data_IF_608333611419
#
_entry.id   IF_608333611419
#
_cell.length_a   1.000
_cell.length_b   1.000
_cell.length_c   1.000
_cell.angle_alpha   90.00
_cell.angle_beta   90.00
_cell.angle_gamma   90.00
#
_symmetry.space_group_name_H-M   'P 1'
#
loop_
_entity.id
_entity.type
_entity.pdbx_description
1 polymer ?
#
# COMPACT_ATOMS: atom_id res chain seq x y z
N UNK A 1 56.95 -11.28 -2.51
CA UNK A 1 56.17 -10.03 -2.09
C UNK A 1 54.45 -10.00 -2.90
N UNK A 2 53.34 -9.84 -2.48
CA UNK A 2 51.68 -9.68 -3.48
C UNK A 2 52.37 -8.41 -4.25
N UNK A 3 51.78 -8.18 -5.70
CA UNK A 3 51.75 -7.26 -6.56
C UNK A 3 50.52 -6.01 -5.56
N UNK A 4 51.29 -4.91 -6.02
CA UNK A 4 50.23 -3.74 -5.77
C UNK A 4 48.68 -4.30 -6.61
N UNK A 5 48.61 -5.15 -7.41
CA UNK A 5 47.62 -5.17 -8.44
C UNK A 5 46.43 -6.23 -7.11
N UNK A 6 47.15 -7.11 -6.45
CA UNK A 6 46.66 -8.10 -5.80
C UNK A 6 46.28 -7.91 -4.27
N UNK A 7 46.71 -7.01 -3.53
CA UNK A 7 46.06 -6.00 -2.80
C UNK A 7 45.25 -4.97 -2.73
N UNK A 8 45.00 -4.82 -4.10
CA UNK A 8 44.08 -3.34 -4.40
C UNK A 8 42.72 -4.70 -4.32
N UNK A 9 43.00 -5.57 -5.42
CA UNK A 9 41.78 -6.81 -5.64
C UNK A 9 41.43 -7.33 -4.25
N UNK A 10 42.01 -7.40 -3.25
CA UNK A 10 42.01 -8.26 -1.71
C UNK A 10 40.87 -7.25 -0.58
N UNK A 11 41.90 -5.72 -1.23
CA UNK A 11 41.09 -4.29 -0.60
C UNK A 11 39.50 -4.30 -0.98
N UNK A 12 39.41 -4.47 -2.33
CA UNK A 12 37.70 -4.45 -3.07
C UNK A 12 37.04 -5.20 -2.87
N UNK A 13 37.78 -6.62 -2.72
CA UNK A 13 36.51 -7.55 -2.44
C UNK A 13 36.08 -7.84 -1.00
N UNK A 14 36.71 -7.36 -0.16
CA UNK A 14 36.73 -6.98 1.25
C UNK A 14 35.59 -6.12 1.75
N UNK A 15 35.87 -4.62 1.00
CA UNK A 15 35.05 -3.76 1.48
C UNK A 15 33.22 -4.07 0.47
N UNK A 16 33.72 -4.61 -0.59
CA UNK A 16 32.26 -5.24 -1.03
C UNK A 16 31.56 -6.18 -1.01
N UNK A 17 32.15 -7.27 0.22
CA UNK A 17 32.04 -8.02 1.55
C UNK A 17 31.24 -6.83 2.78
N UNK A 18 31.62 -6.31 3.14
CA UNK A 18 31.32 -5.35 4.33
C UNK A 18 30.25 -4.79 3.89
N UNK A 19 29.93 -3.94 2.53
CA UNK A 19 28.89 -3.44 2.31
C UNK A 19 27.76 -4.53 1.61
N UNK A 20 27.63 -5.43 1.44
CA UNK A 20 26.92 -6.59 1.55
C UNK A 20 25.88 -7.43 2.46
N UNK A 21 27.17 -7.09 3.90
CA UNK A 21 26.36 -7.77 4.84
C UNK A 21 25.87 -6.88 5.60
N UNK A 22 26.23 -5.19 5.66
CA UNK A 22 25.44 -4.26 5.81
C UNK A 22 23.97 -4.42 5.73
N UNK A 23 24.18 -4.05 3.61
CA UNK A 23 22.64 -4.26 3.07
C UNK A 23 21.61 -5.12 3.52
N UNK A 24 21.83 -6.58 3.42
CA UNK A 24 21.16 -7.64 3.94
C UNK A 24 20.47 -7.15 5.90
N UNK A 25 21.59 -6.86 6.51
CA UNK A 25 20.84 -6.43 7.81
C UNK A 25 19.74 -5.26 7.30
N UNK A 26 20.00 -4.00 6.82
CA UNK A 26 18.65 -3.73 6.60
C UNK A 26 18.13 -3.93 6.15
N UNK A 27 17.98 -5.26 4.78
CA UNK A 27 17.05 -5.27 4.19
C UNK A 27 15.87 -6.40 5.18
N UNK A 28 16.71 -7.11 6.19
CA UNK A 28 16.12 -7.30 7.22
C UNK A 28 14.96 -6.78 8.48
N UNK A 29 15.45 -5.76 8.77
CA UNK A 29 14.73 -4.68 9.47
C UNK A 29 13.63 -4.23 8.74
N UNK A 30 13.85 -3.62 7.72
CA UNK A 30 13.06 -3.47 7.09
C UNK A 30 11.45 -4.60 6.30
N UNK A 31 12.39 -5.27 6.35
CA UNK A 31 10.86 -6.44 6.51
C UNK A 31 10.06 -6.61 7.77
N UNK A 32 11.11 -6.39 8.87
CA UNK A 32 10.53 -6.52 10.28
C UNK A 32 9.27 -5.43 10.08
N UNK A 33 9.54 -4.84 9.80
CA UNK A 33 8.69 -3.71 9.95
C UNK A 33 7.77 -2.95 9.49
N UNK A 34 7.96 -3.95 7.94
CA UNK A 34 6.78 -4.29 7.03
C UNK A 34 5.75 -4.72 7.59
N UNK A 35 6.36 -6.08 7.87
CA UNK A 35 5.23 -7.02 8.93
C UNK A 35 4.67 -7.02 10.14
N UNK A 36 5.11 -5.63 11.02
CA UNK A 36 4.62 -4.97 11.67
C UNK A 36 3.40 -3.83 11.07
N UNK A 37 3.76 -3.13 10.08
CA UNK A 37 2.83 -2.24 9.39
C UNK A 37 1.61 -3.13 9.26
N UNK A 38 1.79 -4.43 8.23
CA UNK A 38 0.64 -5.09 7.93
C UNK A 38 -0.10 -6.03 8.66
N UNK A 39 0.64 -6.12 10.15
CA UNK A 39 -0.17 -6.81 11.27
C UNK A 39 -1.10 -6.24 11.88
N UNK A 40 -0.80 -4.52 11.65
CA UNK A 40 -1.37 -2.84 12.36
C UNK A 40 -2.87 -2.80 11.20
N UNK A 41 -2.36 -2.97 10.10
CA UNK A 41 -3.61 -2.97 8.85
C UNK A 41 -4.37 -4.10 8.80
N UNK A 42 -4.16 -5.26 9.23
CA UNK A 42 -4.70 -6.29 9.15
C UNK A 42 -5.79 -6.61 10.56
N UNK A 43 -5.39 -5.84 11.51
CA UNK A 43 -5.89 -5.91 12.76
C UNK A 43 -7.39 -4.54 12.54
N UNK A 44 -7.04 -3.57 11.50
CA UNK A 44 -8.39 -2.42 11.45
C UNK A 44 -9.32 -2.90 10.41
N UNK A 45 -8.67 -3.69 9.07
CA UNK A 45 -9.30 -4.18 8.14
C UNK A 45 -11.16 -4.03 8.31
N UNK A 46 -11.27 -5.85 8.86
CA UNK A 46 -12.60 -6.02 9.44
C UNK A 46 -13.69 -4.65 9.62
N UNK A 47 -12.92 -3.78 10.27
CA UNK A 47 -13.79 -2.65 11.16
C UNK A 47 -14.02 -1.65 9.67
N UNK A 48 -12.93 -1.51 9.17
CA UNK A 48 -13.14 -0.33 7.56
C UNK A 48 -13.93 -1.38 6.40
N UNK A 49 -14.18 -2.42 6.56
CA UNK A 49 -14.69 -3.45 5.65
C UNK A 49 -16.02 -3.05 6.04
N UNK A 50 -16.12 -2.83 7.05
CA UNK A 50 -18.01 -3.28 7.61
C UNK A 50 -18.67 -1.85 7.24
N UNK A 51 -18.00 -0.91 7.53
CA UNK A 51 -18.02 0.42 7.33
C UNK A 51 -18.76 0.89 6.08
N UNK A 52 -17.64 0.22 4.92
CA UNK A 52 -18.11 0.49 3.67
C UNK A 52 -19.43 -0.79 3.28
N UNK A 53 -19.75 -1.83 3.71
CA UNK A 53 -20.68 -2.62 3.38
C UNK A 53 -21.68 -1.74 3.96
N UNK A 54 -21.64 -1.14 5.38
CA UNK A 54 -22.94 -0.66 5.42
C UNK A 54 -23.49 0.60 4.44
N UNK A 55 -22.12 1.41 4.45
CA UNK A 55 -22.61 2.60 3.12
C UNK A 55 -23.27 2.15 2.11
N UNK A 56 -22.28 0.52 1.22
CA UNK A 56 -23.05 -0.25 0.05
C UNK A 56 -24.35 -0.22 0.36
N UNK A 57 -24.96 -1.13 1.38
CA UNK A 57 -26.67 -1.38 1.46
C UNK A 57 -27.72 -0.38 1.58
N UNK A 58 -26.76 0.99 2.24
CA UNK A 58 -27.73 2.14 2.23
C UNK A 58 -27.99 2.47 0.93
N UNK A 59 -26.99 2.26 0.05
CA UNK A 59 -26.83 3.66 -1.25
C UNK A 59 -27.61 2.24 -1.89
N UNK A 60 -27.27 1.25 -2.06
CA UNK A 60 -28.34 0.21 -2.59
C UNK A 60 -29.49 0.13 -3.18
N UNK A 61 -29.92 0.38 -1.41
CA UNK A 61 -31.73 0.19 -1.15
C UNK A 61 -32.12 1.61 -1.85
N UNK A 62 -31.52 2.75 -2.12
CA UNK A 62 -31.82 3.76 -2.71
C UNK A 62 -32.14 3.69 -3.79
N UNK A 63 -30.86 2.63 -4.82
CA UNK A 63 -30.59 2.54 -6.18
C UNK A 63 -32.54 1.71 -6.37
N UNK A 64 -32.08 0.73 -5.77
CA UNK A 64 -33.82 -0.15 -5.91
C UNK A 64 -34.98 0.80 -6.00
N UNK A 65 -35.28 1.71 -4.61
CA UNK A 65 -35.99 2.24 -4.83
C UNK A 65 -36.58 2.99 -6.03
N UNK A 66 -35.35 3.40 -6.30
CA UNK A 66 -35.18 4.68 -7.55
C UNK A 66 -35.70 4.18 -8.97
N UNK A 67 -34.78 2.85 -9.04
CA UNK A 67 -35.26 1.79 -10.54
C UNK A 67 -36.84 1.12 -10.27
N UNK A 68 -37.37 1.42 -9.05
CA UNK A 68 -38.68 0.41 -8.80
C UNK A 68 -39.60 2.01 -9.28
N UNK A 69 -39.08 3.08 -9.17
CA UNK A 69 -40.22 4.30 -9.19
C UNK A 69 -40.12 4.34 -10.91
N UNK A 70 -39.19 4.28 -11.15
CA UNK A 70 -38.70 4.42 -12.77
C UNK A 70 -39.74 3.45 -13.75
N UNK A 71 -38.94 2.26 -13.29
CA UNK A 71 -39.48 1.48 -13.79
C UNK A 71 -40.79 0.72 -14.09
N UNK A 72 -41.59 1.43 -13.20
CA UNK A 72 -43.00 0.90 -13.22
C UNK A 72 -44.19 0.83 -14.09
N UNK A 73 -44.06 1.36 -15.02
CA UNK A 73 -44.61 1.41 -16.53
C UNK A 73 -44.03 0.21 -17.78
N UNK A 74 -42.97 -0.62 -17.28
CA UNK A 74 -42.07 -1.31 -18.05
C UNK A 74 -43.22 -2.53 -17.98
N UNK A 75 -43.84 -3.48 -18.85
CA UNK A 75 -44.10 -4.74 -18.69
C UNK A 75 -43.36 -5.91 -18.51
N UNK A 76 -43.38 -6.81 -17.45
CA UNK A 76 -42.03 -7.78 -17.88
C UNK A 76 -40.65 -7.68 -17.00
N UNK A 77 -40.50 -6.35 -16.38
CA UNK A 77 -39.24 -5.72 -16.01
C UNK A 77 -39.45 -6.20 -14.26
N UNK A 78 -38.16 -6.72 -13.15
CA UNK A 78 -38.47 -7.20 -12.21
C UNK A 78 -37.14 -6.28 -11.57
N UNK A 79 -37.61 -5.80 -10.16
CA UNK A 79 -36.62 -4.86 -9.83
C UNK A 79 -35.78 -5.80 -9.09
N UNK A 80 -34.83 -5.11 -9.41
CA UNK A 80 -33.72 -5.92 -8.62
C UNK A 80 -33.03 -7.42 -8.70
N UNK A 81 -33.83 -7.61 -10.36
CA UNK A 81 -33.43 -9.11 -10.41
C UNK A 81 -31.84 -8.80 -10.89
N UNK A 82 -31.07 -10.15 -10.46
CA UNK A 82 -29.43 -9.98 -10.94
C UNK A 82 -29.40 -10.61 -12.43
N UNK A 83 -28.40 -9.26 -13.20
CA UNK A 83 -28.18 -9.76 -14.99
C UNK A 83 -27.46 -11.33 -14.83
N UNK A 84 -26.71 -11.67 -13.82
CA UNK A 84 -25.98 -12.98 -13.71
C UNK A 84 -27.08 -14.32 -13.52
N UNK A 85 -27.09 -15.18 -13.87
CA UNK A 85 -27.70 -16.49 -13.69
C UNK A 85 -27.33 -17.28 -12.76
N UNK A 86 -25.42 -16.79 -12.18
CA UNK A 86 -25.35 -17.42 -10.74
C UNK A 86 -26.15 -16.78 -9.52
N UNK A 87 -26.78 -17.66 -8.95
CA UNK A 87 -27.13 -17.12 -7.41
C UNK A 87 -25.79 -16.52 -6.64
N UNK A 88 -24.66 -16.06 -6.87
CA UNK A 88 -23.27 -15.79 -6.15
C UNK A 88 -22.96 -13.99 -6.48
N UNK A 89 -23.39 -13.76 -5.47
CA UNK A 89 -23.53 -12.17 -5.39
C UNK A 89 -21.74 -11.67 -6.36
N UNK A 90 -22.07 -10.59 -7.13
CA UNK A 90 -21.30 -10.13 -8.13
C UNK A 90 -21.09 -8.27 -7.82
N UNK A 91 -20.02 -7.41 -7.19
CA UNK A 91 -19.57 -6.47 -7.27
C UNK A 91 -20.35 -5.60 -8.42
N UNK A 92 -21.22 -4.75 -8.37
CA UNK A 92 -21.36 -3.72 -9.34
C UNK A 92 -19.85 -3.87 -10.44
N UNK A 93 -20.57 -3.24 -11.48
CA UNK A 93 -18.92 -3.11 -12.63
C UNK A 93 -18.64 -1.46 -12.88
N UNK A 94 -19.84 -0.92 -12.52
CA UNK A 94 -19.96 0.74 -12.85
C UNK A 94 -20.68 1.51 -12.19
N UNK A 95 -20.28 2.41 -11.58
CA UNK A 95 -20.79 4.11 -10.76
C UNK A 95 -21.88 3.27 -9.89
N UNK A 96 -22.17 2.33 -9.57
CA UNK A 96 -22.75 2.54 -7.99
C UNK A 96 -22.00 2.40 -6.88
N UNK A 97 -20.65 2.99 -6.94
CA UNK A 97 -20.02 3.61 -5.90
C UNK A 97 -20.22 4.94 -5.80
N UNK A 98 -20.48 4.84 -4.90
CA UNK A 98 -20.83 6.50 -4.03
C UNK A 98 -19.15 7.52 -4.57
N UNK A 99 -19.27 8.43 -5.51
CA UNK A 99 -17.86 9.58 -5.29
C UNK A 99 -16.92 8.85 -4.38
N UNK A 100 -15.90 8.57 -4.53
CA UNK A 100 -14.67 8.86 -4.04
C UNK A 100 -14.25 9.84 -5.49
N UNK A 101 -13.83 11.12 -5.47
CA UNK A 101 -14.07 12.32 -5.96
C UNK A 101 -12.58 11.88 -6.24
N UNK A 102 -12.43 11.92 -8.23
CA UNK A 102 -11.76 12.03 -8.88
C UNK A 102 -11.19 13.44 -9.00
N UNK A 103 -11.42 14.41 -8.33
CA UNK A 103 -11.08 16.00 -8.30
C UNK A 103 -9.87 16.47 -7.79
N UNK A 104 -9.07 15.02 -7.77
CA UNK A 104 -7.24 15.52 -7.42
C UNK A 104 -6.08 15.48 -9.18
N UNK A 105 -6.86 14.58 -9.83
CA UNK A 105 -6.00 14.65 -11.20
C UNK A 105 -6.38 15.78 -11.99
N UNK A 106 -6.61 17.03 -12.27
CA UNK A 106 -6.39 18.15 -13.23
C UNK A 106 -5.46 19.28 -12.82
N UNK A 107 -4.44 19.10 -11.49
CA UNK A 107 -3.70 20.30 -11.20
C UNK A 107 -2.19 19.86 -11.33
N UNK A 108 -1.64 18.65 -12.05
CA UNK A 108 -0.43 18.17 -12.03
C UNK A 108 0.39 18.55 -13.08
N UNK A 109 -0.67 18.45 -14.48
CA UNK A 109 -0.10 18.67 -16.10
C UNK A 109 0.40 20.23 -16.45
N UNK A 110 0.37 21.21 -15.75
CA UNK A 110 0.45 22.67 -16.22
C UNK A 110 1.64 22.82 -15.22
N UNK A 111 2.07 22.81 -13.95
CA UNK A 111 3.74 23.03 -13.50
C UNK A 111 4.54 22.26 -13.63
N UNK A 112 4.70 21.06 -14.48
CA UNK A 112 5.77 20.88 -15.07
C UNK A 112 6.58 21.08 -16.13
N UNK A 113 6.23 22.07 -16.95
CA UNK A 113 6.47 22.93 -18.09
C UNK A 113 7.76 24.11 -17.77
N UNK A 114 7.22 24.68 -16.38
CA UNK A 114 7.96 26.07 -15.84
C UNK A 114 8.99 25.77 -15.07
N UNK A 115 9.16 24.75 -14.61
CA UNK A 115 10.48 24.27 -13.24
C UNK A 115 11.65 23.31 -13.70
N UNK A 116 11.52 23.39 -15.19
CA UNK A 116 13.06 22.78 -15.82
C UNK A 116 13.80 23.64 -16.34
N UNK A 117 14.12 25.47 -16.38
CA UNK A 117 14.58 25.71 -16.55
C UNK A 117 15.44 26.70 -15.69
N UNK A 118 15.91 25.87 -14.69
CA UNK A 118 16.66 26.96 -13.69
C UNK A 118 17.04 26.56 -12.32
N UNK A 119 18.16 25.55 -12.24
CA UNK A 119 19.29 25.18 -10.87
C UNK A 119 20.26 24.32 -11.50
N UNK A 120 21.41 24.66 -12.11
CA UNK A 120 22.38 24.34 -11.42
C UNK A 120 22.70 24.95 -9.89
N UNK A 121 23.40 24.14 -8.87
CA UNK A 121 24.12 24.34 -7.84
C UNK A 121 22.69 24.13 -6.94
N UNK A 122 22.69 23.03 -5.97
CA UNK A 122 23.37 22.82 -4.71
C UNK A 122 23.61 21.45 -4.16
N UNK A 123 24.83 20.77 -4.62
CA UNK A 123 25.26 19.78 -3.68
C UNK A 123 25.65 20.23 -2.68
N UNK A 124 24.88 19.84 -1.43
CA UNK A 124 25.39 19.55 0.38
C UNK A 124 23.73 19.20 1.17
N UNK A 125 23.81 18.12 1.41
CA UNK A 125 22.36 17.84 2.15
C UNK A 125 23.40 17.24 3.29
N UNK A 126 23.31 17.24 4.38
CA UNK A 126 23.83 16.73 5.54
C UNK A 126 23.15 14.86 5.45
N UNK A 127 24.38 14.47 6.09
CA UNK A 127 24.04 12.88 6.63
C UNK A 127 23.26 13.07 7.77
N UNK A 128 22.00 12.69 7.56
CA UNK A 128 21.44 12.38 9.32
C UNK A 128 21.82 10.93 8.80
N UNK A 129 22.37 10.70 10.27
CA UNK A 129 22.62 9.55 10.73
C UNK A 129 21.12 8.97 11.08
N UNK A 130 21.15 7.70 11.09
CA UNK A 130 19.67 6.91 11.69
C UNK A 130 20.56 7.09 12.74
N UNK A 131 20.70 7.52 14.09
CA UNK A 131 20.81 6.91 15.53
C UNK A 131 20.30 5.70 15.64
N UNK A 132 21.48 4.84 15.43
CA UNK A 132 21.29 3.53 16.31
C UNK A 132 20.69 3.88 18.11
N UNK A 133 19.83 3.99 17.68
CA UNK A 133 19.16 2.84 19.48
C UNK A 133 18.97 1.92 20.02
N UNK A 134 20.60 2.20 20.93
CA UNK A 134 20.85 1.12 21.72
C UNK A 134 19.97 0.66 22.58
N UNK A 135 19.03 -0.56 21.83
CA UNK A 135 17.72 -1.22 22.81
C UNK A 135 18.06 -2.47 22.82
N UNK A 136 19.55 -2.68 23.48
CA UNK A 136 19.65 -4.22 24.16
C UNK A 136 18.97 -3.74 25.48
N UNK A 137 17.74 -4.93 25.25
CA UNK A 137 17.02 -4.90 26.75
C UNK A 137 15.62 -5.74 26.29
N UNK A 138 15.90 -7.21 26.29
CA UNK A 138 15.12 -7.60 26.84
C UNK A 138 13.39 -7.37 26.01
N UNK A 139 13.27 -8.14 25.18
CA UNK A 139 12.05 -8.89 25.32
C UNK A 139 12.30 -10.55 24.83
N UNK A 140 12.58 -11.02 25.25
CA UNK A 140 12.30 -12.43 25.40
C UNK A 140 10.48 -12.68 25.70
N UNK A 141 10.02 -12.72 24.50
CA UNK A 141 8.54 -12.91 24.12
C UNK A 141 8.12 -13.84 23.43
N UNK A 142 8.71 -14.75 23.15
CA UNK A 142 8.11 -15.73 22.30
C UNK A 142 6.98 -16.38 22.42
N UNK A 143 5.47 -15.95 22.01
CA UNK A 143 4.95 -16.72 21.90
C UNK A 143 4.38 -17.83 21.17
N UNK A 144 4.76 -18.73 22.52
CA UNK A 144 5.23 -20.28 21.96
C UNK A 144 3.40 -20.92 21.39
N UNK A 145 3.45 -20.91 19.56
CA UNK A 145 2.13 -21.46 19.63
C UNK A 145 2.02 -22.93 19.77
N UNK A 146 1.39 -22.94 20.86
CA UNK A 146 0.98 -24.57 21.50
C UNK A 146 0.12 -25.36 20.33
N UNK A 147 0.61 -26.60 19.77
CA UNK A 147 0.03 -27.31 19.35
C UNK A 147 -1.01 -28.03 19.90
N UNK A 148 -2.08 -27.87 19.88
CA UNK A 148 -2.74 -28.83 20.23
C UNK A 148 -3.73 -29.36 18.40
#
# INVERSE_FOLDING_TARGET
>A
MYSKKDLFNLVSTKYLRIQFYRKFDHVKCFRALKEEKYAARRSILPVLQAEEDERFVREWHKYLAYEAEVMKDVPGWKVGESVYNSGRWVPPASAISIRICAASCMFVTFWWRCFFGLQVMAMVFHGRACDEGNDDGEIRGGLKVDKD
#
